data_IF_850726925406
#
_entry.id   IF_850726925406
#
_cell.length_a   1.000
_cell.length_b   1.000
_cell.length_c   1.000
_cell.angle_alpha   90.00
_cell.angle_beta   90.00
_cell.angle_gamma   90.00
#
_symmetry.space_group_name_H-M   'P 1'
#
loop_
_entity.id
_entity.type
_entity.pdbx_description
1 polymer ?
#
# COMPACT_ATOMS: atom_id res chain seq x y z
N UNK A 1 -15.66 5.22 -10.31
CA UNK A 1 -14.36 5.74 -9.24
C UNK A 1 -14.66 7.01 -9.23
N UNK A 2 -15.61 7.75 -8.13
CA UNK A 2 -16.11 9.62 -8.07
C UNK A 2 -14.37 9.76 -7.34
N UNK A 3 -13.62 10.87 -7.75
CA UNK A 3 -12.41 11.17 -7.48
C UNK A 3 -12.26 12.84 -7.63
N UNK A 4 -12.34 13.59 -6.44
CA UNK A 4 -12.32 14.89 -6.41
C UNK A 4 -11.01 15.32 -5.48
N UNK A 5 -10.24 16.45 -6.39
CA UNK A 5 -9.03 17.11 -5.91
C UNK A 5 -8.70 18.18 -5.39
N UNK A 6 -8.13 18.87 -4.03
CA UNK A 6 -8.07 19.49 -3.40
C UNK A 6 -6.91 20.01 -3.94
N UNK A 7 -5.99 19.69 -4.72
CA UNK A 7 -4.54 20.12 -4.89
C UNK A 7 -4.83 21.16 -6.31
N UNK A 8 -3.77 22.66 -5.93
CA UNK A 8 -3.72 23.24 -7.14
C UNK A 8 -2.96 22.72 -8.04
N UNK A 9 -3.49 22.42 -9.25
CA UNK A 9 -2.19 21.78 -10.59
C UNK A 9 -2.60 20.27 -10.64
N UNK A 10 -3.53 20.12 -10.10
CA UNK A 10 -4.22 18.58 -10.19
C UNK A 10 -5.93 18.36 -10.50
N UNK A 11 -6.34 18.65 -11.23
CA UNK A 11 -7.91 18.58 -11.80
C UNK A 11 -8.26 17.11 -11.17
N UNK A 12 -9.25 16.86 -11.12
CA UNK A 12 -10.29 15.56 -10.45
C UNK A 12 -10.21 14.91 -11.82
N UNK A 13 -10.35 14.81 -13.08
CA UNK A 13 -10.27 14.57 -14.64
C UNK A 13 -8.34 13.72 -14.30
N UNK A 14 -7.44 14.68 -14.28
CA UNK A 14 -6.54 14.08 -14.05
C UNK A 14 -5.57 13.22 -12.87
N UNK A 15 -6.43 13.24 -12.06
CA UNK A 15 -6.26 12.16 -10.25
C UNK A 15 -7.50 11.35 -10.67
N UNK A 16 -8.19 11.41 -11.64
CA UNK A 16 -9.34 10.04 -12.05
C UNK A 16 -8.19 9.53 -12.74
N UNK A 17 -7.22 9.99 -14.18
CA UNK A 17 -6.44 9.20 -15.11
C UNK A 17 -5.21 8.67 -14.52
N UNK A 18 -4.90 9.06 -13.45
CA UNK A 18 -3.71 8.51 -12.66
C UNK A 18 -3.73 7.18 -11.79
N UNK A 19 -5.05 6.92 -11.57
CA UNK A 19 -5.49 6.11 -10.68
C UNK A 19 -6.31 5.09 -11.54
N UNK A 20 -6.12 5.28 -12.81
CA UNK A 20 -6.92 4.64 -13.83
C UNK A 20 -6.26 3.27 -13.96
N UNK A 21 -6.90 1.79 -14.40
CA UNK A 21 -6.55 0.66 -14.02
C UNK A 21 -5.95 -0.01 -12.40
N UNK A 22 -6.43 0.58 -11.19
CA UNK A 22 -6.34 0.86 -10.19
C UNK A 22 -7.90 -0.21 -9.91
N UNK A 23 -8.20 -0.66 -9.04
CA UNK A 23 -9.56 -1.65 -8.44
C UNK A 23 -10.01 -0.65 -7.75
N UNK A 24 -11.78 -0.76 -8.31
CA UNK A 24 -12.41 0.08 -7.23
C UNK A 24 -13.01 -0.25 -6.00
N UNK A 25 -12.39 1.26 -5.22
CA UNK A 25 -13.61 0.92 -3.54
C UNK A 25 -14.71 0.89 -3.73
N UNK A 26 -15.65 -0.16 -4.40
CA UNK A 26 -17.05 0.26 -4.83
C UNK A 26 -17.61 1.92 -4.79
N UNK A 27 -18.68 2.26 -4.10
CA UNK A 27 -19.46 3.33 -3.96
C UNK A 27 -18.61 4.73 -3.09
N UNK A 28 -17.05 4.24 -2.60
CA UNK A 28 -15.79 5.55 -2.29
C UNK A 28 -15.76 6.64 -3.19
N UNK A 29 -15.77 7.30 -2.55
CA UNK A 29 -15.14 8.31 -3.14
C UNK A 29 -13.50 8.78 -2.64
N UNK A 30 -13.03 9.37 -3.47
CA UNK A 30 -11.20 9.24 -3.26
C UNK A 30 -10.88 10.83 -3.32
N UNK A 31 -10.54 11.20 -2.49
CA UNK A 31 -10.52 12.83 -2.08
C UNK A 31 -8.94 13.01 -2.00
N UNK A 32 -8.64 13.42 -3.05
CA UNK A 32 -7.20 13.95 -2.93
C UNK A 32 -6.94 15.40 -2.10
N UNK A 33 -6.09 15.52 -1.30
CA UNK A 33 -5.57 16.47 -0.52
C UNK A 33 -3.98 17.10 0.05
N UNK A 34 -4.04 18.49 -0.07
CA UNK A 34 -2.67 18.57 0.17
C UNK A 34 -1.76 18.23 1.71
N UNK A 35 -1.21 17.93 1.72
CA UNK A 35 -0.10 17.52 2.69
C UNK A 35 0.68 18.56 2.88
N UNK A 36 0.75 19.25 4.05
CA UNK A 36 1.74 20.31 4.29
C UNK A 36 2.82 19.35 5.10
N UNK A 37 4.03 19.93 5.18
CA UNK A 37 4.91 18.94 5.76
C UNK A 37 6.32 20.40 6.37
N UNK A 38 6.93 19.84 7.64
CA UNK A 38 7.84 20.77 8.62
C UNK A 38 8.77 20.57 7.64
N UNK A 39 9.67 19.29 7.62
CA UNK A 39 10.82 18.95 7.55
C UNK A 39 10.67 18.51 6.24
N UNK A 40 10.51 17.26 5.98
CA UNK A 40 10.68 17.00 4.93
C UNK A 40 9.02 15.36 4.21
N UNK A 41 9.32 15.74 2.73
CA UNK A 41 7.82 14.77 2.30
C UNK A 41 7.79 13.69 2.93
N UNK A 42 6.47 12.90 3.63
CA UNK A 42 6.47 11.70 3.71
C UNK A 42 4.71 11.29 3.01
N UNK A 43 4.41 10.08 3.27
CA UNK A 43 3.46 8.69 2.83
C UNK A 43 1.96 9.75 4.22
N UNK A 44 0.96 10.25 3.73
CA UNK A 44 -0.23 9.97 4.36
C UNK A 44 -1.29 9.97 3.90
N UNK A 45 -2.35 8.96 4.00
CA UNK A 45 -3.63 8.58 3.55
C UNK A 45 -4.09 7.85 4.92
N UNK A 46 -5.92 7.61 4.43
CA UNK A 46 -6.27 6.95 5.55
C UNK A 46 -7.26 6.74 4.68
N UNK A 47 -8.33 5.23 5.22
CA UNK A 47 -9.70 4.75 4.69
C UNK A 47 -10.62 5.27 5.67
N UNK A 48 -11.63 6.05 5.23
CA UNK A 48 -13.03 7.11 6.40
C UNK A 48 -14.20 5.89 5.95
N UNK A 49 -14.28 4.90 7.04
CA UNK A 49 -15.09 3.78 6.67
C UNK A 49 -16.61 4.35 7.00
N UNK A 50 -16.74 5.46 7.47
CA UNK A 50 -18.22 5.69 8.06
C UNK A 50 -18.70 6.55 7.00
N UNK A 51 -17.66 7.45 6.37
CA UNK A 51 -17.70 8.55 6.03
C UNK A 51 -17.51 7.69 4.07
N UNK A 52 -17.30 6.80 4.27
CA UNK A 52 -17.41 6.06 2.40
C UNK A 52 -16.16 6.54 1.70
N UNK A 53 -14.94 6.97 2.29
CA UNK A 53 -14.14 7.82 1.72
C UNK A 53 -12.77 7.48 1.76
N UNK A 54 -11.57 7.80 0.74
CA UNK A 54 -10.26 7.60 0.44
C UNK A 54 -9.94 8.83 0.41
N UNK A 55 -8.99 9.42 1.24
CA UNK A 55 -8.07 10.43 1.53
C UNK A 55 -7.07 10.44 1.28
N UNK A 56 -6.57 10.67 0.01
CA UNK A 56 -5.25 10.53 -0.22
C UNK A 56 -4.37 11.99 0.20
N UNK A 57 -3.36 12.26 0.70
CA UNK A 57 -2.57 13.71 0.92
C UNK A 57 -1.32 13.41 0.05
N UNK A 58 -1.24 14.62 -0.66
CA UNK A 58 -0.20 14.41 -1.36
C UNK A 58 0.98 15.53 -1.03
N UNK A 59 2.14 15.85 -1.25
CA UNK A 59 3.19 16.36 -0.53
C UNK A 59 3.26 17.90 -1.35
N UNK A 60 2.82 19.16 -0.50
CA UNK A 60 2.78 20.20 -1.18
C UNK A 60 3.35 21.31 -0.55
N UNK A 61 4.85 21.37 -1.08
CA UNK A 61 5.29 21.82 -1.97
C UNK A 61 5.62 20.73 -2.57
N UNK A 62 5.44 19.59 -3.64
CA UNK A 62 5.93 17.94 -4.21
C UNK A 62 7.72 18.39 -4.24
N UNK A 63 8.58 17.82 -3.76
CA UNK A 63 10.08 17.15 -3.75
C UNK A 63 9.96 15.58 -3.72
N UNK A 64 10.90 15.18 -5.33
CA UNK A 64 11.26 13.97 -4.82
C UNK A 64 11.44 13.65 -3.67
N UNK A 65 11.38 12.11 -2.53
CA UNK A 65 11.82 11.66 -1.53
C UNK A 65 11.91 10.07 -1.79
N UNK A 66 12.33 10.02 -0.44
CA UNK A 66 11.85 8.56 -0.18
C UNK A 66 11.67 7.90 1.20
N UNK A 67 10.80 6.53 1.53
CA UNK A 67 10.22 6.24 2.10
C UNK A 67 10.56 4.68 2.31
N UNK A 68 10.51 4.39 3.80
CA UNK A 68 11.16 2.89 4.46
C UNK A 68 9.46 2.56 4.06
N UNK A 69 9.17 1.59 3.88
CA UNK A 69 8.15 0.65 3.68
C UNK A 69 7.77 -0.29 4.14
N UNK A 70 7.23 -0.68 5.90
CA UNK A 70 7.62 -2.11 5.93
C UNK A 70 6.32 -3.05 5.89
N UNK A 71 6.92 -3.94 4.95
CA UNK A 71 5.67 -4.81 4.06
C UNK A 71 5.71 -6.36 4.44
N UNK A 72 6.87 -6.63 5.49
CA UNK A 72 6.53 -8.00 6.81
C UNK A 72 7.14 -8.26 8.12
N UNK A 73 6.73 -9.04 8.50
CA UNK A 73 6.91 -9.34 10.01
C UNK A 73 7.25 -10.28 10.39
N UNK A 74 8.52 -10.90 10.61
CA UNK A 74 8.79 -12.21 11.38
C UNK A 74 9.11 -12.30 12.13
N UNK A 75 8.10 -13.21 13.34
CA UNK A 75 8.39 -13.63 14.11
C UNK A 75 9.76 -14.63 14.74
N UNK A 76 10.57 -13.49 15.67
CA UNK A 76 11.68 -14.06 15.95
C UNK A 76 11.86 -15.73 17.53
N UNK A 77 12.66 -16.46 17.34
CA UNK A 77 12.49 -17.18 18.00
C UNK A 77 13.42 -16.87 19.30
N UNK A 78 12.71 -17.10 20.68
CA UNK A 78 13.63 -16.34 21.98
C UNK A 78 12.06 -16.64 22.99
N UNK A 79 12.88 -16.42 24.57
CA UNK A 79 11.93 -16.64 25.19
C UNK A 79 10.68 -15.32 25.64
N UNK A 80 11.55 -14.35 24.95
CA UNK A 80 10.38 -13.24 24.77
C UNK A 80 10.12 -12.60 23.05
N UNK A 81 8.68 -12.28 23.08
CA UNK A 81 8.32 -12.18 21.65
C UNK A 81 8.68 -11.27 21.17
N UNK A 82 9.21 -11.30 20.26
CA UNK A 82 9.92 -10.42 19.13
C UNK A 82 10.00 -10.38 17.87
N UNK A 83 9.64 -9.23 17.04
CA UNK A 83 9.21 -9.40 15.38
C UNK A 83 10.64 -8.66 14.28
N UNK A 84 11.11 -9.08 13.88
CA UNK A 84 11.96 -8.90 12.74
C UNK A 84 11.40 -8.04 11.77
N UNK A 85 11.10 -6.86 11.85
CA UNK A 85 10.90 -6.32 10.31
C UNK A 85 11.14 -6.24 9.11
N UNK A 86 10.75 -6.35 8.05
CA UNK A 86 11.23 -6.37 6.61
C UNK A 86 10.54 -5.20 6.19
N UNK A 87 11.90 -4.15 5.32
CA UNK A 87 11.62 -3.51 4.74
C UNK A 87 11.91 -3.04 3.42
N UNK A 88 11.75 -2.24 2.40
CA UNK A 88 12.23 -1.41 1.67
C UNK A 88 11.80 -0.08 1.43
N UNK A 89 13.01 0.41 0.95
CA UNK A 89 12.93 1.97 0.72
C UNK A 89 12.67 2.29 -1.09
N UNK A 90 11.47 3.08 -0.49
CA UNK A 90 10.93 3.06 -2.02
C UNK A 90 10.97 4.90 -2.10
N UNK A 91 11.16 5.33 -3.97
CA UNK A 91 11.60 6.76 -3.94
C UNK A 91 10.68 6.95 -4.67
N UNK A 92 10.11 8.01 -4.60
CA UNK A 92 9.12 8.76 -5.29
C UNK A 92 9.59 9.79 -5.99
N UNK A 93 9.76 9.70 -6.98
CA UNK A 93 9.88 10.66 -7.89
C UNK A 93 8.99 11.74 -8.71
N UNK A 94 7.68 11.02 -8.59
CA UNK A 94 6.09 11.72 -9.13
C UNK A 94 5.36 11.86 -8.31
N UNK A 95 4.57 12.99 -8.10
CA UNK A 95 2.76 13.04 -7.87
C UNK A 95 2.00 11.77 -7.75
N UNK A 96 2.18 11.49 -8.87
CA UNK A 96 1.22 9.52 -9.41
C UNK A 96 1.63 8.65 -9.07
N UNK A 97 2.93 8.58 -8.56
CA UNK A 97 4.12 7.15 -7.93
C UNK A 97 3.35 7.15 -6.36
N UNK A 98 3.12 8.45 -5.78
CA UNK A 98 2.47 8.53 -4.21
C UNK A 98 1.13 8.11 -4.41
N UNK A 99 0.46 9.15 -5.37
CA UNK A 99 -0.77 8.74 -5.22
C UNK A 99 -1.82 7.01 -5.48
N UNK A 100 -0.84 6.82 -6.27
CA UNK A 100 -1.02 5.13 -6.60
C UNK A 100 -0.43 4.41 -5.38
N UNK A 101 0.52 4.69 -5.00
CA UNK A 101 0.94 4.30 -3.72
C UNK A 101 -0.51 4.05 -2.56
N UNK A 102 -0.77 5.56 -2.39
CA UNK A 102 -1.71 5.71 -0.91
C UNK A 102 -2.78 5.04 -1.28
N UNK A 103 -3.17 4.99 -2.77
CA UNK A 103 -4.34 4.62 -3.26
C UNK A 103 -4.34 2.86 -2.74
N UNK A 104 -3.26 2.55 -3.76
CA UNK A 104 -3.41 1.05 -3.34
C UNK A 104 -3.05 0.34 -1.35
N UNK A 105 -2.89 1.26 -0.94
CA UNK A 105 -2.66 0.98 0.94
C UNK A 105 -3.92 1.14 0.77
N UNK A 106 -4.84 2.41 0.74
CA UNK A 106 -5.73 2.73 1.30
C UNK A 106 -7.39 1.61 0.87
N UNK A 107 -7.20 0.76 -0.30
CA UNK A 107 -7.58 0.08 -0.93
C UNK A 107 -7.48 -1.08 -0.28
N UNK A 108 -6.60 -1.43 -0.13
CA UNK A 108 -6.76 -2.68 0.27
C UNK A 108 -7.17 -2.81 1.87
N UNK A 109 -7.29 -1.22 2.72
CA UNK A 109 -7.62 -1.70 3.89
C UNK A 109 -9.40 -1.67 3.63
N UNK A 110 -9.32 -0.93 2.69
CA UNK A 110 -11.19 -1.11 2.50
C UNK A 110 -11.61 -2.88 2.24
N UNK A 111 -10.74 -3.11 0.98
CA UNK A 111 -10.86 -4.71 0.53
C UNK A 111 -11.09 -5.43 1.92
N UNK A 112 -10.50 -4.94 2.80
CA UNK A 112 -10.27 -6.38 4.18
C UNK A 112 -11.38 -5.66 4.72
N UNK A 113 -11.91 -4.71 4.97
CA UNK A 113 -12.73 -4.62 5.55
C UNK A 113 -14.30 -4.65 4.99
N UNK A 114 -14.24 -3.94 4.12
CA UNK A 114 -15.62 -4.30 3.25
C UNK A 114 -16.10 -5.59 2.25
N UNK A 115 -14.96 -6.39 1.92
CA UNK A 115 -15.13 -7.45 1.51
C UNK A 115 -14.92 -8.58 1.80
N UNK A 116 -13.71 -8.32 3.16
CA UNK A 116 -13.73 -9.70 3.81
C UNK A 116 -14.07 -9.82 5.64
N UNK A 117 -14.52 -8.63 6.06
CA UNK A 117 -15.21 -8.55 6.69
C UNK A 117 -14.10 -8.26 7.74
N UNK A 118 -12.94 -8.17 7.88
CA UNK A 118 -11.49 -8.34 8.56
C UNK A 118 -11.38 -6.35 9.12
N UNK A 119 -11.80 -6.83 11.00
CA UNK A 119 -11.82 -5.55 11.69
C UNK A 119 -9.60 -4.77 12.01
N UNK A 120 -9.21 -5.68 11.63
CA UNK A 120 -7.85 -5.66 11.78
C UNK A 120 -6.77 -5.11 11.07
N UNK A 121 -6.29 -3.60 11.28
CA UNK A 121 -5.37 -3.39 10.61
C UNK A 121 -4.27 -4.05 10.37
N UNK A 122 -4.16 -4.38 8.72
CA UNK A 122 -3.20 -5.27 8.36
C UNK A 122 -1.90 -4.37 7.60
N UNK A 123 -1.52 -3.75 8.09
CA UNK A 123 -0.40 -2.16 7.62
C UNK A 123 0.38 -2.98 6.95
N UNK A 124 0.92 -4.22 6.96
CA UNK A 124 1.90 -5.20 6.41
C UNK A 124 1.14 -5.26 5.06
N UNK A 125 0.51 -6.35 4.90
CA UNK A 125 -0.33 -7.06 4.09
C UNK A 125 -0.61 -5.40 2.90
N UNK A 126 -1.46 -4.03 3.40
CA UNK A 126 -1.35 -2.81 2.58
C UNK A 126 -0.30 -2.29 1.86
N UNK A 127 0.67 -2.54 3.16
CA UNK A 127 1.80 -2.08 2.24
C UNK A 127 2.91 -3.13 1.52
N UNK A 128 2.69 -3.90 1.13
CA UNK A 128 3.19 -5.44 0.61
C UNK A 128 1.98 -4.83 -0.69
N UNK A 129 0.90 -4.94 -0.95
CA UNK A 129 0.08 -5.08 -1.55
C UNK A 129 0.26 -3.49 -2.67
N UNK A 130 0.82 -2.35 -2.08
CA UNK A 130 0.69 -1.07 -2.51
C UNK A 130 2.34 -1.65 -3.03
N UNK A 131 3.49 -1.59 -2.69
CA UNK A 131 4.62 -1.90 -3.40
C UNK A 131 4.57 -2.63 -4.27
N UNK A 132 4.08 -3.77 -4.57
CA UNK A 132 3.91 -4.56 -5.41
C UNK A 132 2.93 -4.17 -6.61
N UNK A 133 2.24 -3.01 -6.55
CA UNK A 133 0.86 -2.61 -7.58
C UNK A 133 1.52 -1.06 -8.08
N UNK A 134 1.28 -0.50 -7.17
CA UNK A 134 1.33 0.99 -7.11
C UNK A 134 2.40 1.68 -9.01
N UNK A 135 2.75 0.86 -9.46
CA UNK A 135 3.86 1.35 -10.99
C UNK A 135 2.84 0.25 -11.85
N UNK A 136 2.27 -0.47 -11.82
CA UNK A 136 1.57 -1.57 -12.54
C UNK A 136 -0.04 -0.99 -13.15
N UNK A 137 0.14 -0.58 -14.55
CA UNK A 137 -0.40 -0.12 -15.55
C UNK A 137 -2.06 -0.85 -14.93
N UNK A 138 -2.70 -2.10 -14.82
CA UNK A 138 -3.18 -3.02 -14.22
C UNK A 138 -3.37 -3.74 -13.06
N UNK A 139 -4.35 -3.45 -12.26
CA UNK A 139 -4.44 -4.45 -10.90
C UNK A 139 -5.55 -4.77 -10.31
N UNK A 140 -5.86 -6.06 -9.77
CA UNK A 140 -7.05 -6.48 -10.08
C UNK A 140 -7.29 -7.15 -8.17
N UNK A 141 -8.48 -7.44 -8.21
CA UNK A 141 -8.55 -7.74 -6.70
C UNK A 141 -8.04 -9.34 -6.62
N UNK A 142 -7.49 -9.80 -7.57
CA UNK A 142 -6.39 -10.94 -7.63
C UNK A 142 -5.19 -10.70 -7.17
N UNK A 143 -4.91 -9.50 -7.15
CA UNK A 143 -3.88 -9.22 -6.76
C UNK A 143 -3.73 -9.05 -5.16
N UNK A 144 -4.70 -8.46 -4.76
CA UNK A 144 -5.18 -8.60 -3.18
C UNK A 144 -4.80 -10.13 -2.27
N UNK A 145 -5.59 -10.69 -3.41
CA UNK A 145 -5.20 -12.30 -2.54
C UNK A 145 -4.37 -12.94 -2.33
N UNK A 146 -3.26 -12.44 -3.09
CA UNK A 146 -1.86 -12.52 -3.79
C UNK A 146 -1.06 -12.25 -2.63
N UNK A 147 -1.48 -10.65 -2.25
CA UNK A 147 -0.24 -9.84 -1.02
C UNK A 147 -1.06 -11.04 0.11
N UNK A 148 -2.32 -11.47 0.70
CA UNK A 148 -2.46 -12.11 1.79
C UNK A 148 -1.84 -12.94 2.20
N UNK A 149 -1.69 -13.91 0.69
CA UNK A 149 -1.43 -15.43 0.79
C UNK A 149 0.06 -15.39 1.57
N UNK A 150 0.13 -15.74 2.98
CA UNK A 150 1.64 -15.89 3.67
C UNK A 150 2.26 -16.76 2.66
N UNK A 151 3.72 -16.46 2.11
CA UNK A 151 4.29 -17.19 1.32
C UNK A 151 4.16 -18.19 2.80
N UNK A 152 4.36 -20.06 2.46
CA UNK A 152 4.85 -20.76 2.99
C UNK A 152 6.19 -20.90 3.00
N UNK A 153 6.99 -20.85 3.75
CA UNK A 153 8.57 -21.14 3.81
C UNK A 153 8.53 -22.30 2.94
N UNK A 154 9.23 -22.46 1.56
CA UNK A 154 9.73 -22.88 0.68
C UNK A 154 10.04 -23.94 1.47
N UNK A 155 9.95 -25.37 1.70
CA UNK A 155 11.04 -26.19 2.54
C UNK A 155 12.25 -26.21 1.70
N UNK A 156 13.04 -25.99 2.27
CA UNK A 156 14.66 -26.11 1.82
C UNK A 156 14.96 -27.32 1.84
N UNK A 157 14.92 -28.01 0.26
CA UNK A 157 15.23 -29.57 0.29
C UNK A 157 16.36 -29.60 0.63
N UNK A 158 16.49 -30.46 1.82
CA UNK A 158 17.13 -30.57 3.22
C UNK A 158 18.05 -32.10 2.07
N UNK A 159 18.56 -31.75 0.80
CA UNK A 159 19.47 -32.70 0.29
C UNK A 159 21.29 -33.33 1.15
N UNK A 160 20.57 -33.87 2.01
CA UNK A 160 22.05 -34.06 2.62
C UNK A 160 22.44 -35.47 1.98
N UNK A 161 23.11 -34.87 1.19
CA UNK A 161 24.36 -35.98 0.55
C UNK A 161 24.69 -37.10 1.51
N UNK A 162 23.89 -38.15 1.27
CA UNK A 162 24.89 -39.43 1.49
C UNK A 162 26.02 -39.64 1.41
N UNK A 163 27.27 -39.55 1.97
CA UNK A 163 28.32 -39.66 1.64
C UNK A 163 28.67 -41.33 2.41
N UNK A 164 28.45 -42.19 1.50
CA UNK A 164 29.05 -43.41 1.34
C UNK A 164 30.64 -43.54 1.57
N UNK A 165 31.03 -44.31 2.33
CA UNK A 165 32.63 -44.43 2.44
C UNK A 165 32.90 -45.48 3.49
#
# INVERSE_FOLDING_TARGET
MVVRSELTGLSDAEARRILEGLPRAGEYEVVVKPLRYRTRPHLAARCEFEDRRIVLQVPVPFRPFKEPVIFAARRMRGPRMRFAWASETVSFRLRREVLRFLYCHEWMHWYLYEVLGKRSSAETACDRFALRNFRRLQVTRADADLALARRRPSAASTRRGARTG
#
